data_IF_559627498393
#
_entry.id   IF_559627498393
#
_cell.length_a   1.000
_cell.length_b   1.000
_cell.length_c   1.000
_cell.angle_alpha   90.00
_cell.angle_beta   90.00
_cell.angle_gamma   90.00
#
_symmetry.space_group_name_H-M   'P 1'
#
loop_
_entity.id
_entity.type
_entity.pdbx_description
1 polymer ?
#
# COMPACT_ATOMS: atom_id res chain seq x y z
N UNK A 1 -9.61 -16.77 -24.48
CA UNK A 1 -9.20 -16.76 -25.69
C UNK A 1 -9.44 -17.45 -27.03
N UNK A 2 -9.28 -16.85 -28.25
CA UNK A 2 -9.32 -18.31 -29.47
C UNK A 2 -8.37 -18.61 -30.16
N UNK A 3 -7.80 -19.65 -29.04
CA UNK A 3 -6.40 -20.03 -29.46
C UNK A 3 -6.46 -20.23 -30.79
N UNK A 4 -7.52 -20.86 -32.27
CA UNK A 4 -7.16 -20.77 -33.58
C UNK A 4 -6.90 -19.82 -34.29
N UNK A 5 -7.74 -18.52 -33.57
CA UNK A 5 -7.25 -17.11 -34.23
C UNK A 5 -5.75 -16.92 -33.55
N UNK A 6 -5.07 -17.07 -32.60
CA UNK A 6 -4.11 -16.51 -32.15
C UNK A 6 -2.68 -16.68 -32.84
N UNK A 7 -3.18 -18.39 -32.99
CA UNK A 7 -2.15 -19.12 -33.40
C UNK A 7 -1.61 -19.09 -34.81
N UNK A 8 -3.10 -18.78 -35.91
CA UNK A 8 -3.07 -18.40 -36.94
C UNK A 8 -2.18 -17.22 -36.97
N UNK A 9 -2.60 -16.09 -36.56
CA UNK A 9 -1.93 -14.49 -36.21
C UNK A 9 -0.23 -15.01 -36.02
N UNK A 10 -0.18 -15.37 -34.96
CA UNK A 10 1.27 -15.82 -35.38
C UNK A 10 2.00 -16.16 -36.66
N UNK A 11 1.32 -17.41 -36.79
CA UNK A 11 1.99 -18.12 -38.05
C UNK A 11 2.13 -17.10 -39.27
N UNK A 12 1.09 -16.16 -39.59
CA UNK A 12 1.39 -14.90 -40.73
C UNK A 12 2.08 -14.27 -40.28
N UNK A 13 2.51 -13.66 -39.10
CA UNK A 13 3.21 -12.32 -38.87
C UNK A 13 4.74 -13.09 -38.64
N UNK A 14 4.90 -14.20 -37.67
CA UNK A 14 6.22 -14.61 -37.11
C UNK A 14 7.17 -15.29 -38.56
N UNK A 15 6.42 -16.20 -39.39
CA UNK A 15 6.46 -17.24 -40.16
C UNK A 15 6.74 -18.94 -39.38
N UNK A 16 6.28 -19.04 -38.27
CA UNK A 16 6.61 -19.98 -37.33
C UNK A 16 4.96 -20.17 -36.49
N UNK A 17 5.29 -21.22 -35.66
CA UNK A 17 3.78 -21.46 -35.34
C UNK A 17 4.37 -20.79 -33.86
N UNK A 18 3.47 -20.52 -33.01
CA UNK A 18 3.68 -20.39 -31.77
C UNK A 18 4.23 -21.35 -30.56
N UNK A 19 5.12 -21.00 -30.00
CA UNK A 19 5.82 -22.02 -29.06
C UNK A 19 5.24 -21.97 -27.96
N UNK A 20 4.67 -21.76 -27.45
CA UNK A 20 3.76 -22.13 -26.49
C UNK A 20 2.53 -22.71 -26.14
N UNK A 21 2.05 -23.21 -25.58
CA UNK A 21 1.28 -24.18 -25.36
C UNK A 21 -0.34 -23.20 -25.03
N UNK A 22 -1.46 -23.80 -25.47
CA UNK A 22 -2.65 -22.98 -25.20
C UNK A 22 -2.31 -22.24 -23.42
N UNK A 23 -2.19 -23.03 -22.78
CA UNK A 23 -2.49 -22.91 -21.57
C UNK A 23 -0.92 -22.27 -20.61
N UNK A 24 -0.04 -22.12 -21.37
CA UNK A 24 1.08 -21.71 -20.77
C UNK A 24 1.03 -19.74 -22.05
N UNK A 25 -0.01 -20.05 -22.79
CA UNK A 25 -0.23 -18.33 -23.35
C UNK A 25 -1.08 -17.94 -22.58
N UNK A 26 -2.65 -18.40 -22.10
CA UNK A 26 -3.46 -18.07 -20.83
C UNK A 26 -2.74 -17.32 -19.82
N UNK A 27 -2.21 -18.63 -19.19
CA UNK A 27 -1.12 -18.11 -18.28
C UNK A 27 -0.86 -16.76 -18.25
N UNK A 28 0.19 -16.52 -18.86
CA UNK A 28 1.21 -15.31 -19.23
C UNK A 28 0.81 -14.40 -19.85
N UNK A 29 -0.52 -14.23 -20.02
CA UNK A 29 -1.56 -13.54 -20.22
C UNK A 29 -2.45 -12.90 -18.88
N UNK A 30 -2.16 -13.81 -18.43
CA UNK A 30 -3.59 -13.57 -16.88
C UNK A 30 -3.02 -12.76 -16.24
N UNK A 31 -3.63 -11.40 -16.01
CA UNK A 31 -3.42 -10.35 -14.83
C UNK A 31 -3.52 -10.84 -13.48
N UNK A 32 -4.44 -11.88 -13.54
CA UNK A 32 -4.86 -12.47 -12.29
C UNK A 32 -2.91 -13.49 -11.53
N UNK A 33 -2.44 -13.98 -12.64
CA UNK A 33 -1.56 -14.52 -12.61
C UNK A 33 -0.79 -13.56 -12.40
N UNK A 34 0.23 -13.04 -13.16
CA UNK A 34 0.98 -11.70 -13.01
C UNK A 34 0.87 -11.12 -11.91
N UNK A 35 -0.09 -10.34 -10.96
CA UNK A 35 -0.32 -10.42 -9.96
C UNK A 35 0.23 -11.25 -9.08
N UNK A 36 -0.20 -12.23 -8.93
CA UNK A 36 0.33 -13.41 -7.99
C UNK A 36 1.89 -13.50 -8.10
N UNK A 37 2.53 -14.05 -9.05
CA UNK A 37 3.63 -14.36 -9.12
C UNK A 37 4.62 -13.08 -9.11
N UNK A 38 4.35 -11.95 -9.07
CA UNK A 38 5.09 -10.40 -9.11
C UNK A 38 5.31 -10.31 -7.54
N UNK A 39 6.24 -10.69 -6.79
CA UNK A 39 6.56 -10.41 -5.81
C UNK A 39 7.74 -9.21 -5.42
N UNK A 40 7.14 -7.92 -5.91
CA UNK A 40 7.72 -6.99 -5.82
C UNK A 40 7.32 -5.93 -4.60
N UNK A 41 8.34 -5.36 -4.05
CA UNK A 41 7.97 -4.45 -2.94
C UNK A 41 6.82 -3.35 -3.42
N UNK A 42 5.88 -2.75 -2.76
CA UNK A 42 4.92 -2.13 -2.97
C UNK A 42 4.14 -2.65 -4.36
N UNK A 43 3.87 -4.21 -4.61
CA UNK A 43 3.57 -4.26 -5.74
C UNK A 43 2.06 -4.66 -5.18
N UNK A 44 1.35 -5.40 -6.18
CA UNK A 44 -0.02 -5.49 -5.97
C UNK A 44 -0.68 -6.97 -5.56
N UNK A 45 0.67 -7.65 -5.21
CA UNK A 45 0.81 -9.00 -5.23
C UNK A 45 0.00 -9.17 -3.42
N UNK A 46 -1.16 -10.26 -3.08
CA UNK A 46 -1.55 -10.32 -1.96
C UNK A 46 -0.43 -10.12 -0.55
N UNK A 47 0.56 -11.39 -0.56
CA UNK A 47 1.24 -10.96 0.50
C UNK A 47 1.94 -9.44 0.49
N UNK A 48 2.58 -8.76 -0.04
CA UNK A 48 3.13 -7.77 0.03
C UNK A 48 2.31 -6.84 0.13
N UNK A 49 0.95 -6.60 -0.47
CA UNK A 49 -0.57 -5.78 -0.01
C UNK A 49 -0.48 -6.22 1.53
N UNK A 50 -0.32 -7.68 2.39
CA UNK A 50 -0.57 -7.83 3.59
C UNK A 50 0.08 -7.34 4.33
N UNK A 51 1.74 -7.15 3.78
CA UNK A 51 3.04 -7.06 4.45
C UNK A 51 3.14 -5.33 4.76
N UNK A 52 2.69 -4.77 3.42
CA UNK A 52 1.93 -3.57 3.67
C UNK A 52 0.97 -2.64 4.93
N UNK A 53 -0.13 -3.56 4.83
CA UNK A 53 -1.10 -3.18 5.32
C UNK A 53 -0.45 -3.11 7.40
N UNK A 54 -0.21 -4.24 7.40
CA UNK A 54 0.25 -4.39 8.87
C UNK A 54 1.69 -3.46 9.46
N UNK A 55 2.58 -3.04 8.60
CA UNK A 55 3.12 -2.02 8.79
C UNK A 55 2.96 -1.10 8.90
N UNK A 56 1.35 -0.57 8.03
CA UNK A 56 0.41 0.80 8.18
C UNK A 56 0.17 1.18 9.56
N UNK A 57 -0.68 0.01 10.06
CA UNK A 57 -1.47 -0.22 11.02
C UNK A 57 -0.39 0.13 11.94
N UNK A 58 0.73 -0.49 12.33
CA UNK A 58 1.91 0.01 13.33
C UNK A 58 2.24 1.15 13.40
N UNK A 59 1.99 2.09 12.17
CA UNK A 59 3.04 3.05 11.77
C UNK A 59 1.73 3.91 12.38
N UNK A 60 0.30 3.72 12.13
CA UNK A 60 -1.12 4.31 12.17
C UNK A 60 -0.82 4.86 13.73
N UNK A 61 -0.73 3.59 14.64
CA UNK A 61 -0.91 3.60 16.04
C UNK A 61 -0.01 4.32 16.74
N UNK A 62 1.47 4.00 16.35
CA UNK A 62 2.50 5.11 16.82
C UNK A 62 2.17 6.87 16.51
N UNK A 63 1.34 7.20 15.39
CA UNK A 63 1.18 8.33 15.45
C UNK A 63 0.09 9.09 16.38
N UNK A 64 -0.99 8.04 16.47
CA UNK A 64 -2.40 8.21 17.04
C UNK A 64 -1.40 8.43 18.34
N UNK A 65 -0.56 7.62 19.18
CA UNK A 65 -0.51 7.57 20.65
C UNK A 65 0.50 9.30 20.12
N UNK A 66 1.35 9.21 19.71
CA UNK A 66 2.53 10.64 19.23
C UNK A 66 1.68 11.93 19.27
N UNK A 67 0.48 11.89 18.87
CA UNK A 67 -0.66 13.03 18.74
C UNK A 67 -1.00 13.74 20.04
N UNK A 68 -1.85 12.55 20.81
CA UNK A 68 -2.69 12.34 21.92
C UNK A 68 -1.62 13.02 22.88
N UNK A 69 -0.10 12.71 23.20
CA UNK A 69 0.78 12.82 24.09
C UNK A 69 1.16 14.24 23.84
N UNK A 70 1.32 14.58 22.69
CA UNK A 70 1.92 16.26 22.65
C UNK A 70 0.60 16.91 22.85
N UNK A 71 -0.82 16.46 22.51
CA UNK A 71 -1.44 17.52 22.68
C UNK A 71 -1.76 17.51 24.06
N UNK A 72 -1.84 16.48 25.05
CA UNK A 72 -1.81 16.20 26.45
C UNK A 72 -1.29 17.46 26.91
N UNK A 73 0.29 17.42 26.99
CA UNK A 73 1.84 18.22 27.12
C UNK A 73 0.84 19.57 27.12
N UNK A 74 0.68 19.90 25.40
CA UNK A 74 0.54 21.55 25.16
C UNK A 74 -0.52 22.13 25.89
N UNK A 75 -1.96 20.92 26.03
CA UNK A 75 -2.77 21.22 27.32
C UNK A 75 -2.68 21.66 28.60
N UNK A 76 -1.47 21.00 29.08
CA UNK A 76 -0.95 20.87 30.55
C UNK A 76 -0.21 22.05 30.48
N UNK A 77 0.73 22.69 29.41
CA UNK A 77 1.36 23.97 29.63
C UNK A 77 0.87 25.33 29.39
N UNK A 78 -0.30 24.87 28.72
CA UNK A 78 -1.08 26.39 28.03
C UNK A 78 -2.14 25.96 29.99
N UNK A 79 -2.61 25.50 30.23
CA UNK A 79 -3.31 25.39 32.19
C UNK A 79 -2.35 26.19 32.78
N UNK A 80 -0.82 25.81 32.50
CA UNK A 80 0.09 26.25 33.79
C UNK A 80 0.43 27.81 33.65
N UNK A 81 0.66 27.67 32.28
CA UNK A 81 0.79 29.51 31.66
C UNK A 81 -0.61 30.39 32.31
N UNK A 82 -1.57 30.13 32.03
CA UNK A 82 -2.51 30.56 32.58
C UNK A 82 -2.64 31.01 34.12
N UNK A 83 -2.39 29.36 34.80
CA UNK A 83 -2.48 29.95 36.47
C UNK A 83 -1.05 30.87 36.62
N UNK A 84 -0.06 30.89 36.17
CA UNK A 84 0.83 32.03 36.59
C UNK A 84 0.34 33.11 36.38
N UNK A 85 -0.08 33.31 35.33
CA UNK A 85 -0.44 34.69 34.44
C UNK A 85 -1.72 35.28 35.58
N UNK A 86 -2.45 34.52 35.65
CA UNK A 86 -3.54 35.16 36.98
C UNK A 86 -3.27 35.37 38.19
N UNK A 87 -2.12 34.27 38.31
CA UNK A 87 -1.27 34.55 40.05
C UNK A 87 -1.24 35.99 40.07
N UNK A 88 0.04 36.33 38.76
CA UNK A 88 0.54 37.69 38.85
C UNK A 88 -0.62 38.73 38.86
N UNK A 89 -1.97 38.81 37.74
CA UNK A 89 -2.92 39.66 37.74
C UNK A 89 -3.44 39.80 38.91
N UNK A 90 -3.56 38.97 40.09
CA UNK A 90 -4.59 39.05 40.93
C UNK A 90 -3.55 39.70 42.08
N UNK A 91 -2.14 40.06 42.35
CA UNK A 91 -1.20 40.21 42.93
C UNK A 91 -1.13 41.70 43.48
N UNK A 92 -1.50 42.84 41.98
CA UNK A 92 -1.30 44.05 41.38
C UNK A 92 -3.14 44.45 41.89
#
# INVERSE_FOLDING_TARGET
MNWKVVNTAVQEIAAKPLALTYEQLEEAISPEHFVHIRHVRGGPNPEEVARALEAQALRLDTQEQWSLDTTNKLRSVDAKLDLILNGWLNRI
#
